data_IF_699820983173
#
_entry.id   IF_699820983173
#
_cell.length_a   1.000
_cell.length_b   1.000
_cell.length_c   1.000
_cell.angle_alpha   90.00
_cell.angle_beta   90.00
_cell.angle_gamma   90.00
#
_symmetry.space_group_name_H-M   'P 1'
#
loop_
_entity.id
_entity.type
_entity.pdbx_description
1 polymer ?
#
# COMPACT_ATOMS: atom_id res chain seq x y z
N UNK A 1 -7.16 17.52 -56.83
CA UNK A 1 -6.73 18.11 -55.27
C UNK A 1 -7.54 17.42 -54.54
N UNK A 2 -7.33 16.37 -53.64
CA UNK A 2 -8.28 16.25 -52.48
C UNK A 2 -8.16 16.39 -51.26
N UNK A 3 -8.36 17.21 -50.38
CA UNK A 3 -8.52 17.72 -49.42
C UNK A 3 -8.54 16.97 -48.28
N UNK A 4 -7.34 16.59 -47.58
CA UNK A 4 -7.12 15.98 -46.26
C UNK A 4 -7.67 16.36 -45.39
N UNK A 5 -8.77 15.50 -45.02
CA UNK A 5 -9.18 15.66 -43.54
C UNK A 5 -8.80 15.43 -42.48
N UNK A 6 -8.29 15.90 -41.99
CA UNK A 6 -7.64 16.00 -40.70
C UNK A 6 -8.95 16.13 -39.30
N UNK A 7 -8.37 15.12 -38.20
CA UNK A 7 -9.43 15.09 -37.39
C UNK A 7 -9.20 16.18 -36.56
N UNK A 8 -10.12 17.11 -35.99
CA UNK A 8 -10.04 17.35 -34.34
C UNK A 8 -9.34 16.90 -33.48
N UNK A 9 -7.87 17.53 -33.22
CA UNK A 9 -7.11 16.87 -31.96
C UNK A 9 -8.38 16.33 -30.79
N UNK A 10 -7.59 15.38 -30.29
CA UNK A 10 -8.12 15.12 -28.80
C UNK A 10 -7.99 16.26 -28.24
N UNK A 11 -8.52 17.00 -27.85
CA UNK A 11 -8.57 18.00 -26.35
C UNK A 11 -7.48 16.25 -25.25
N UNK A 12 -6.42 16.34 -25.01
CA UNK A 12 -5.71 16.08 -23.85
C UNK A 12 -6.38 16.56 -22.52
N UNK A 13 -7.05 15.76 -21.61
CA UNK A 13 -7.51 16.19 -20.20
C UNK A 13 -6.15 16.80 -19.63
N UNK A 14 -5.97 18.06 -19.82
CA UNK A 14 -5.16 18.43 -18.92
C UNK A 14 -5.52 19.01 -17.65
N UNK A 15 -5.32 18.00 -16.23
CA UNK A 15 -5.48 18.53 -15.15
C UNK A 15 -7.14 18.70 -14.27
N UNK A 16 -7.13 17.25 -13.78
CA UNK A 16 -8.02 17.17 -12.95
C UNK A 16 -7.92 15.60 -11.77
N UNK A 17 -7.28 15.30 -10.50
CA UNK A 17 -7.06 13.80 -9.97
C UNK A 17 -5.50 13.79 -9.94
N UNK A 18 -5.06 14.57 -10.31
CA UNK A 18 -3.06 14.09 -9.02
C UNK A 18 -3.43 14.66 -7.92
N UNK A 19 -4.36 14.42 -7.18
CA UNK A 19 -4.21 14.74 -5.78
C UNK A 19 -3.65 13.25 -5.13
N UNK A 20 -2.86 12.99 -4.79
CA UNK A 20 -2.06 11.65 -4.33
C UNK A 20 -1.47 12.48 -2.77
N UNK A 21 -1.48 11.25 -2.16
CA UNK A 21 -0.79 12.07 -0.31
C UNK A 21 0.81 12.56 -0.65
N UNK A 22 1.06 12.55 -1.72
CA UNK A 22 2.41 13.26 -2.36
C UNK A 22 2.69 14.53 -2.40
N UNK A 23 1.75 15.23 -2.70
CA UNK A 23 1.51 16.49 -3.09
C UNK A 23 1.21 17.44 -2.02
N UNK A 24 0.90 16.89 -0.90
CA UNK A 24 0.70 18.26 0.12
C UNK A 24 1.99 18.17 0.59
N UNK A 25 2.22 19.47 0.56
CA UNK A 25 3.21 19.77 1.42
C UNK A 25 2.92 19.70 3.24
N UNK A 26 3.64 18.84 3.67
CA UNK A 26 3.71 17.84 5.07
C UNK A 26 3.50 19.06 5.85
N UNK A 27 2.56 19.59 7.16
CA UNK A 27 3.23 20.18 7.60
C UNK A 27 4.10 19.65 8.66
N UNK A 28 4.91 20.53 9.28
CA UNK A 28 5.99 19.84 10.41
C UNK A 28 5.47 19.07 10.92
N UNK A 29 4.21 19.51 11.82
CA UNK A 29 3.68 18.69 12.57
C UNK A 29 2.92 17.55 12.23
N UNK A 30 2.64 17.42 10.99
CA UNK A 30 2.26 16.45 10.49
C UNK A 30 3.10 14.99 9.91
N UNK A 31 4.12 15.77 9.68
CA UNK A 31 5.79 15.22 9.68
C UNK A 31 6.35 14.41 11.23
N UNK A 32 6.26 15.31 11.84
CA UNK A 32 6.41 14.43 13.10
C UNK A 32 5.37 13.63 13.89
N UNK A 33 4.19 13.52 13.68
CA UNK A 33 2.84 12.82 13.90
C UNK A 33 3.21 11.47 13.10
N UNK A 34 3.73 11.41 11.78
CA UNK A 34 4.13 10.23 10.72
C UNK A 34 4.84 9.57 11.14
N UNK A 35 5.85 9.89 11.53
CA UNK A 35 7.41 9.90 12.10
C UNK A 35 7.14 9.04 13.00
N UNK A 36 6.84 9.92 14.16
CA UNK A 36 6.46 8.89 16.18
C UNK A 36 5.72 7.96 15.23
N UNK A 37 4.84 8.06 14.81
CA UNK A 37 3.89 6.50 14.65
C UNK A 37 4.44 5.44 14.15
N UNK A 38 5.81 5.38 13.03
CA UNK A 38 6.14 4.59 12.71
C UNK A 38 7.53 4.08 13.69
N UNK A 39 7.22 4.95 14.43
CA UNK A 39 8.67 4.83 15.55
C UNK A 39 9.93 5.70 15.71
N UNK A 40 9.73 6.32 14.71
CA UNK A 40 11.36 7.31 14.55
C UNK A 40 10.89 8.58 14.89
N UNK A 41 11.69 8.31 16.47
CA UNK A 41 11.28 9.17 17.11
C UNK A 41 12.06 8.97 18.41
N UNK A 42 13.22 10.00 18.52
CA UNK A 42 14.24 9.86 19.80
C UNK A 42 13.72 9.38 20.82
N UNK A 43 12.41 10.30 21.50
CA UNK A 43 12.04 10.49 22.92
C UNK A 43 11.36 8.63 23.38
N UNK A 44 10.23 8.18 21.73
CA UNK A 44 10.55 7.03 22.37
C UNK A 44 11.32 5.71 22.46
N UNK A 45 12.72 5.96 22.33
CA UNK A 45 13.68 4.91 22.12
C UNK A 45 14.94 5.59 23.41
N UNK A 46 14.44 5.99 24.26
CA UNK A 46 15.76 6.65 24.72
C UNK A 46 16.83 7.28 24.56
N UNK A 47 16.53 7.93 23.47
CA UNK A 47 17.67 8.55 22.56
C UNK A 47 18.22 8.27 21.00
N UNK A 48 17.68 6.88 21.44
CA UNK A 48 18.66 5.87 20.40
C UNK A 48 17.56 5.91 18.89
N UNK A 49 18.19 5.45 17.84
CA UNK A 49 17.59 5.82 16.95
C UNK A 49 17.19 4.42 15.74
N UNK A 50 16.09 3.69 15.27
CA UNK A 50 15.64 2.83 14.83
C UNK A 50 16.21 2.30 13.51
N UNK A 51 16.54 0.91 12.94
CA UNK A 51 17.59 0.65 12.41
C UNK A 51 16.46 0.15 10.88
N UNK A 52 16.49 0.88 9.82
CA UNK A 52 15.82 0.25 9.01
C UNK A 52 16.62 -0.29 7.41
N UNK A 53 15.88 -1.49 7.25
CA UNK A 53 16.90 -2.48 6.34
C UNK A 53 15.27 -2.81 5.19
N UNK A 54 16.06 -2.53 3.81
CA UNK A 54 15.42 -2.41 2.58
C UNK A 54 16.23 -3.32 1.87
N UNK A 55 15.50 -5.00 1.36
CA UNK A 55 16.07 -5.68 0.38
C UNK A 55 15.46 -5.80 -0.87
N UNK A 56 16.22 -6.32 -2.29
CA UNK A 56 15.17 -6.43 -3.51
C UNK A 56 16.25 -7.64 -3.94
N UNK A 57 15.44 -9.01 -3.19
CA UNK A 57 15.56 -10.06 -3.68
C UNK A 57 15.32 -10.48 -5.24
N UNK A 58 13.93 -10.64 -5.52
CA UNK A 58 13.68 -10.99 -6.76
C UNK A 58 12.86 -9.99 -8.13
N UNK A 59 12.72 -10.46 -8.73
CA UNK A 59 10.92 -9.62 -9.48
C UNK A 59 10.31 -10.66 -10.39
N UNK A 60 9.34 -10.56 -10.06
CA UNK A 60 8.02 -11.42 -11.22
C UNK A 60 7.50 -10.94 -11.92
N UNK A 61 7.05 -11.34 -13.47
CA UNK A 61 6.32 -10.41 -14.20
C UNK A 61 5.06 -11.38 -13.96
N UNK A 62 4.10 -10.43 -14.20
CA UNK A 62 2.40 -10.07 -13.98
C UNK A 62 1.83 -9.61 -14.63
N UNK A 63 1.35 -9.68 -15.21
CA UNK A 63 0.42 -8.85 -16.00
C UNK A 63 1.47 -8.12 -17.50
N UNK A 64 2.42 -9.07 -18.15
CA UNK A 64 3.34 -8.55 -18.77
C UNK A 64 4.31 -7.24 -18.16
N UNK A 65 4.18 -6.99 -16.63
CA UNK A 65 4.51 -6.10 -16.30
C UNK A 65 5.73 -6.39 -15.15
N UNK A 66 7.10 -6.17 -14.42
CA UNK A 66 8.26 -6.71 -13.60
C UNK A 66 7.78 -6.19 -12.82
N UNK A 67 7.68 -6.75 -11.53
CA UNK A 67 7.72 -6.22 -10.53
C UNK A 67 8.95 -6.65 -9.62
N UNK A 68 9.18 -6.24 -8.76
CA UNK A 68 10.49 -5.81 -7.83
C UNK A 68 9.97 -5.99 -6.13
N UNK A 69 10.21 -7.18 -5.50
CA UNK A 69 9.84 -7.56 -4.41
C UNK A 69 10.84 -7.44 -3.36
N UNK A 70 10.14 -6.01 -2.53
CA UNK A 70 11.25 -5.57 -1.18
C UNK A 70 10.80 -6.02 -0.09
N UNK A 71 11.68 -6.63 0.09
CA UNK A 71 11.55 -7.10 2.00
C UNK A 71 12.31 -6.58 2.85
N UNK A 72 11.21 -6.09 3.17
CA UNK A 72 11.77 -4.58 4.43
C UNK A 72 11.91 -5.04 6.10
N UNK A 73 12.59 -4.47 6.88
CA UNK A 73 12.62 -4.53 8.08
C UNK A 73 13.11 -3.59 8.77
N UNK A 74 11.84 -3.12 9.96
CA UNK A 74 12.49 -1.77 11.23
C UNK A 74 13.17 -2.69 12.65
N UNK A 75 14.16 -2.41 12.88
CA UNK A 75 14.78 -2.98 14.19
C UNK A 75 14.67 -1.72 15.23
N UNK A 76 13.86 -2.05 16.03
CA UNK A 76 13.98 -0.60 17.28
C UNK A 76 14.33 -1.14 18.81
N UNK A 77 15.37 0.26 18.83
CA UNK A 77 16.44 -0.14 19.96
C UNK A 77 15.11 -0.51 21.49
N UNK A 78 15.60 -2.03 21.75
CA UNK A 78 15.06 -2.77 22.66
C UNK A 78 13.43 -3.17 22.91
N UNK A 79 13.29 -3.00 21.07
CA UNK A 79 12.06 -3.83 20.76
C UNK A 79 12.02 -4.97 19.85
N UNK A 80 10.66 -5.33 19.75
CA UNK A 80 11.39 -6.67 18.18
C UNK A 80 11.59 -5.90 17.11
N UNK A 81 11.79 -6.79 16.63
CA UNK A 81 11.67 -6.15 15.07
C UNK A 81 10.89 -7.01 13.81
N UNK A 82 10.32 -5.87 12.91
CA UNK A 82 9.40 -5.46 12.78
C UNK A 82 9.42 -6.30 11.03
N UNK A 83 9.14 -7.06 10.49
CA UNK A 83 9.88 -7.45 8.89
C UNK A 83 8.20 -7.61 8.38
N UNK A 84 8.40 -7.09 6.90
CA UNK A 84 7.46 -7.16 6.18
C UNK A 84 7.53 -7.13 4.62
N UNK A 85 7.06 -7.12 3.58
CA UNK A 85 7.07 -7.15 2.37
C UNK A 85 6.09 -6.44 1.60
N UNK A 86 6.52 -6.06 0.66
CA UNK A 86 6.04 -4.92 -0.99
C UNK A 86 5.96 -5.55 -2.12
N UNK A 87 5.94 -5.00 -3.44
CA UNK A 87 6.36 -5.06 -4.34
C UNK A 87 5.87 -3.90 -4.99
N UNK A 88 7.05 -3.31 -5.83
CA UNK A 88 6.70 -1.81 -6.64
C UNK A 88 7.70 -2.15 -8.23
N UNK A 89 7.02 -1.50 -8.62
CA UNK A 89 7.43 -1.61 -10.17
C UNK A 89 8.75 -0.43 -10.25
N UNK A 90 9.84 -0.47 -11.58
CA UNK A 90 10.66 -0.08 -11.59
C UNK A 90 10.07 1.79 -11.89
N UNK A 91 9.29 1.94 -12.59
CA UNK A 91 8.36 3.16 -12.65
C UNK A 91 8.63 3.71 -11.13
N UNK A 92 7.65 3.01 -10.12
CA UNK A 92 7.30 3.58 -8.62
C UNK A 92 8.28 4.08 -7.88
N UNK A 93 9.71 3.42 -8.43
CA UNK A 93 10.92 3.50 -7.77
C UNK A 93 11.15 4.63 -8.07
N UNK A 94 11.35 4.94 -9.55
CA UNK A 94 11.66 6.55 -10.47
C UNK A 94 10.76 7.57 -9.64
N UNK A 95 9.67 7.39 -9.85
CA UNK A 95 8.61 8.89 -10.32
C UNK A 95 8.25 8.64 -8.61
N UNK A 96 8.23 7.99 -8.16
CA UNK A 96 7.81 8.27 -6.44
C UNK A 96 8.79 8.42 -5.51
N UNK A 97 9.76 7.76 -5.62
CA UNK A 97 11.20 7.83 -4.56
C UNK A 97 12.11 8.30 -5.27
N UNK A 98 12.86 7.65 -6.16
CA UNK A 98 14.52 7.90 -6.55
C UNK A 98 14.31 9.54 -6.92
N UNK A 99 13.70 10.08 -7.52
CA UNK A 99 13.78 11.65 -8.59
C UNK A 99 13.52 12.50 -7.71
N UNK A 100 12.47 12.14 -6.72
CA UNK A 100 12.15 12.89 -5.47
C UNK A 100 13.06 13.15 -4.50
N UNK A 101 13.81 11.82 -4.18
CA UNK A 101 15.15 12.13 -2.93
C UNK A 101 16.22 12.72 -3.83
N UNK A 102 16.44 12.70 -5.50
CA UNK A 102 17.62 13.75 -6.26
C UNK A 102 16.85 15.07 -6.31
N UNK A 103 15.84 15.43 -6.23
CA UNK A 103 15.51 16.86 -6.35
C UNK A 103 15.47 17.75 -4.78
N UNK A 104 15.17 16.57 -3.60
CA UNK A 104 15.35 17.27 -2.52
C UNK A 104 17.00 17.12 -2.02
N UNK A 105 17.52 16.20 -2.41
CA UNK A 105 19.50 16.70 -2.04
C UNK A 105 20.26 17.54 -2.70
N UNK A 106 20.70 18.07 -2.50
CA UNK A 106 21.98 18.96 -3.44
C UNK A 106 22.69 17.62 -3.69
N UNK A 107 23.22 17.92 -5.32
CA UNK A 107 24.19 16.62 -6.14
C UNK A 107 24.87 16.43 -5.16
N UNK A 108 25.51 16.74 -4.38
CA UNK A 108 26.97 16.70 -3.38
C UNK A 108 26.54 15.73 -2.22
N UNK A 109 25.16 16.38 -1.26
CA UNK A 109 24.56 14.56 -0.92
C UNK A 109 24.02 13.73 -1.36
N UNK A 110 23.78 14.18 -2.51
CA UNK A 110 23.10 12.84 -3.31
C UNK A 110 24.51 11.39 -3.47
N UNK A 111 25.05 12.55 -4.21
CA UNK A 111 26.68 11.62 -4.54
C UNK A 111 27.55 11.26 -2.85
N UNK A 112 27.56 11.63 -1.88
CA UNK A 112 28.10 11.00 -0.76
C UNK A 112 26.76 10.17 0.11
N UNK A 113 25.53 10.20 -0.51
CA UNK A 113 24.85 8.74 -0.33
C UNK A 113 24.89 7.71 -1.29
N UNK A 114 24.91 7.97 -2.74
CA UNK A 114 24.95 7.22 -3.66
C UNK A 114 25.76 6.52 -4.54
N UNK A 115 26.88 7.45 -4.70
CA UNK A 115 28.18 7.52 -6.00
C UNK A 115 28.59 5.48 -5.39
N UNK A 116 28.39 5.14 -4.47
CA UNK A 116 28.51 3.56 -4.54
C UNK A 116 27.20 2.46 -5.27
N UNK A 117 26.48 2.98 -5.09
CA UNK A 117 25.45 2.76 -5.55
C UNK A 117 24.40 2.93 -6.54
N UNK A 118 24.49 3.11 -7.80
CA UNK A 118 24.02 3.82 -8.65
C UNK A 118 22.52 3.44 -9.43
N UNK A 119 21.63 4.21 -9.03
CA UNK A 119 19.75 3.63 -9.43
C UNK A 119 19.90 2.35 -10.52
N UNK A 120 18.98 2.35 -10.86
CA UNK A 120 18.71 1.30 -11.66
C UNK A 120 17.98 2.11 -13.54
N UNK A 121 18.86 2.07 -14.70
CA UNK A 121 18.22 2.52 -15.52
C UNK A 121 17.12 1.94 -16.63
N UNK A 122 16.97 0.95 -16.13
CA UNK A 122 15.55 -0.35 -17.51
C UNK A 122 15.70 -1.46 -16.35
N UNK A 123 14.28 -1.61 -16.64
CA UNK A 123 13.57 -3.00 -16.09
C UNK A 123 13.79 -4.23 -16.32
N UNK A 124 13.55 -5.44 -16.15
CA UNK A 124 14.15 -6.85 -16.76
C UNK A 124 15.07 -7.05 -17.12
N UNK A 125 16.31 -6.73 -17.28
CA UNK A 125 17.60 -6.52 -17.54
C UNK A 125 18.49 -7.32 -16.86
N UNK A 126 18.81 -8.03 -17.15
CA UNK A 126 20.30 -9.10 -16.14
C UNK A 126 21.07 -7.58 -15.46
N UNK A 127 20.85 -7.65 -14.12
CA UNK A 127 21.68 -6.90 -12.99
C UNK A 127 20.59 -5.30 -12.13
N UNK A 128 19.35 -5.79 -12.97
CA UNK A 128 18.66 -4.57 -12.70
C UNK A 128 18.13 -4.68 -11.01
N UNK A 129 17.65 -5.98 -10.65
CA UNK A 129 17.33 -6.21 -9.11
C UNK A 129 18.72 -5.69 -8.49
N UNK A 130 19.70 -6.59 -8.71
CA UNK A 130 21.03 -5.72 -8.26
C UNK A 130 21.22 -4.15 -7.86
N UNK A 131 21.19 -3.74 -8.88
CA UNK A 131 20.92 -2.51 -8.64
C UNK A 131 20.10 -1.54 -7.95
N UNK A 132 19.07 -2.23 -8.18
CA UNK A 132 17.78 -1.63 -7.04
C UNK A 132 18.17 -1.82 -5.77
N UNK A 133 18.37 -3.36 -5.38
CA UNK A 133 19.15 -3.91 -4.36
C UNK A 133 20.22 -2.81 -3.17
N UNK A 134 20.72 -2.80 -4.36
CA UNK A 134 22.38 -1.78 -3.84
C UNK A 134 22.09 -0.70 -3.01
N UNK A 135 20.79 0.13 -4.58
CA UNK A 135 20.25 1.66 -3.88
C UNK A 135 19.60 1.28 -2.73
N UNK A 136 18.56 0.52 -2.38
CA UNK A 136 18.12 0.71 -1.44
C UNK A 136 18.41 0.30 -0.03
N UNK A 137 19.59 -0.20 -0.18
CA UNK A 137 20.36 -0.76 0.91
C UNK A 137 21.06 0.35 1.18
N UNK A 138 21.69 0.93 0.79
CA UNK A 138 21.92 2.20 0.97
C UNK A 138 21.54 3.50 1.42
N UNK A 139 19.86 3.45 0.52
CA UNK A 139 18.82 4.37 1.24
C UNK A 139 18.81 4.16 2.43
N UNK A 140 18.52 2.72 2.89
CA UNK A 140 17.91 2.46 3.95
C UNK A 140 19.30 2.90 5.47
N UNK A 141 20.37 2.41 5.05
CA UNK A 141 21.93 3.23 5.56
C UNK A 141 21.61 4.05 5.88
N UNK A 142 21.20 5.06 5.46
CA UNK A 142 20.89 6.75 5.14
C UNK A 142 19.66 6.92 6.21
N UNK A 143 19.02 6.30 6.05
CA UNK A 143 17.79 6.06 7.35
C UNK A 143 18.03 6.08 8.66
N UNK A 144 18.75 5.19 8.42
CA UNK A 144 19.42 4.32 9.61
C UNK A 144 20.13 4.67 10.70
N UNK A 145 20.99 5.25 10.22
CA UNK A 145 22.22 7.20 10.64
C UNK A 145 21.66 8.12 10.88
N UNK A 146 20.24 8.37 10.78
CA UNK A 146 19.34 9.74 10.53
C UNK A 146 20.05 10.35 9.63
N UNK A 147 20.65 10.45 8.28
CA UNK A 147 21.03 11.46 7.82
C UNK A 147 20.28 11.91 6.35
N UNK A 148 19.29 11.60 6.50
CA UNK A 148 18.22 12.06 5.35
C UNK A 148 17.03 13.40 6.20
N UNK A 149 16.70 13.84 5.61
CA UNK A 149 15.69 15.14 5.66
C UNK A 149 14.61 14.22 6.14
N UNK A 150 13.99 14.52 6.98
CA UNK A 150 13.05 13.93 7.51
C UNK A 150 11.54 13.47 6.52
N UNK A 151 11.03 14.84 5.71
CA UNK A 151 10.15 15.06 4.62
C UNK A 151 10.79 13.51 3.28
N UNK A 152 12.03 13.42 3.46
CA UNK A 152 12.45 11.85 2.45
C UNK A 152 12.19 10.93 3.29
N UNK A 153 12.68 11.06 4.56
CA UNK A 153 12.58 9.83 5.46
C UNK A 153 10.70 9.48 5.33
N UNK A 154 9.94 10.12 5.62
CA UNK A 154 7.95 9.82 5.18
C UNK A 154 8.02 9.14 4.01
N UNK A 155 8.87 9.85 2.84
CA UNK A 155 8.63 9.65 1.66
C UNK A 155 9.03 7.89 1.36
N UNK A 156 10.34 7.91 2.11
CA UNK A 156 11.27 6.30 1.97
C UNK A 156 9.77 5.48 2.98
N UNK A 157 9.14 5.98 4.26
CA UNK A 157 8.43 4.78 4.98
C UNK A 157 7.13 5.01 4.26
N UNK A 158 6.50 5.54 3.30
CA UNK A 158 5.62 5.60 2.51
C UNK A 158 5.40 4.50 1.68
N UNK A 159 6.74 4.92 0.83
CA UNK A 159 6.82 3.99 -0.34
C UNK A 159 7.41 2.88 -0.14
N UNK A 160 7.40 2.07 1.27
CA UNK A 160 7.73 0.52 1.26
C UNK A 160 6.86 0.34 2.49
N UNK A 161 5.91 0.98 2.41
CA UNK A 161 4.15 0.56 3.55
C UNK A 161 4.78 0.66 4.77
N UNK A 162 5.63 1.52 4.92
CA UNK A 162 6.40 1.12 6.64
C UNK A 162 4.66 0.94 7.85
N UNK A 163 4.96 -0.32 8.51
CA UNK A 163 4.02 -0.13 9.26
C UNK A 163 4.07 0.62 10.75
N UNK A 164 2.71 0.81 11.38
CA UNK A 164 2.67 1.51 12.81
C UNK A 164 3.62 0.60 13.59
N UNK A 165 4.85 1.94 14.49
CA UNK A 165 5.48 1.79 15.56
C UNK A 165 3.90 0.95 16.32
N UNK A 166 3.94 0.01 17.24
CA UNK A 166 3.59 -0.04 18.45
C UNK A 166 4.74 -0.69 19.25
N UNK A 167 4.67 0.47 20.57
CA UNK A 167 5.51 0.08 21.54
C UNK A 167 4.89 -1.09 22.60
N UNK A 168 6.18 -2.30 22.53
CA UNK A 168 5.86 -2.94 23.28
C UNK A 168 5.64 -4.65 22.85
N UNK A 169 5.45 -4.49 21.52
CA UNK A 169 4.97 -6.15 20.53
C UNK A 169 6.34 -6.84 20.89
N UNK A 170 6.16 -8.45 21.68
CA UNK A 170 4.67 -8.64 21.79
C UNK A 170 4.68 -9.49 23.51
N UNK A 171 3.62 -9.02 24.14
CA UNK A 171 2.60 -9.97 24.15
C UNK A 171 1.45 -9.78 24.57
N UNK A 172 -0.23 -10.48 24.45
CA UNK A 172 -1.17 -10.45 25.22
C UNK A 172 -1.60 -8.87 25.48
N UNK A 173 -1.54 -7.75 24.52
CA UNK A 173 -2.20 -6.34 24.24
C UNK A 173 -3.09 -6.59 23.15
N UNK A 174 -4.23 -8.02 23.17
CA UNK A 174 -5.17 -7.52 22.31
C UNK A 174 -5.72 -6.62 22.98
N UNK A 175 -6.47 -5.46 22.67
CA UNK A 175 -7.44 -5.06 23.09
C UNK A 175 -8.74 -5.74 23.44
N UNK A 176 -8.44 -6.58 24.96
CA UNK A 176 -9.68 -7.67 25.32
C UNK A 176 -10.75 -7.89 23.80
N UNK A 177 -11.53 -6.27 23.70
CA UNK A 177 -12.33 -6.46 22.62
C UNK A 177 -12.01 -7.24 21.49
N UNK A 178 -11.08 -6.97 20.51
CA UNK A 178 -10.57 -7.81 19.39
C UNK A 178 -10.40 -8.85 19.66
N UNK A 179 -9.67 -9.99 21.32
CA UNK A 179 -9.80 -11.04 21.01
C UNK A 179 -10.77 -11.70 21.52
N UNK A 180 -12.24 -10.87 22.11
CA UNK A 180 -13.63 -11.28 22.03
C UNK A 180 -14.27 -11.16 21.00
N UNK A 181 -13.90 -10.27 19.84
CA UNK A 181 -14.78 -9.98 18.58
C UNK A 181 -13.81 -11.25 18.01
N UNK A 182 -12.46 -11.71 17.87
CA UNK A 182 -12.09 -12.88 17.10
C UNK A 182 -13.01 -13.67 17.22
N UNK A 183 -13.33 -14.25 18.59
CA UNK A 183 -13.99 -15.82 18.84
C UNK A 183 -15.44 -15.66 18.36
N UNK A 184 -15.98 -14.24 17.81
CA UNK A 184 -16.91 -14.25 17.32
C UNK A 184 -16.96 -13.88 15.86
N UNK A 185 -16.10 -14.08 15.23
CA UNK A 185 -16.01 -14.71 13.53
C UNK A 185 -16.05 -15.58 13.25
N UNK A 186 -15.94 -17.03 14.36
CA UNK A 186 -16.04 -17.98 14.01
C UNK A 186 -17.51 -18.87 15.03
N UNK A 187 -18.26 -17.62 14.85
CA UNK A 187 -19.52 -18.20 15.40
C UNK A 187 -20.33 -19.20 14.53
N UNK A 188 -21.21 -20.19 15.06
CA UNK A 188 -21.79 -20.77 14.21
C UNK A 188 -23.29 -20.16 13.59
N UNK A 189 -23.79 -18.60 13.88
CA UNK A 189 -24.56 -18.19 13.68
C UNK A 189 -24.12 -16.60 12.59
N UNK A 190 -24.49 -16.79 11.30
CA UNK A 190 -24.14 -15.86 10.34
C UNK A 190 -24.46 -14.58 10.62
N UNK A 191 -25.36 -14.29 11.73
CA UNK A 191 -25.46 -12.88 12.04
C UNK A 191 -24.56 -11.88 13.19
N UNK A 192 -23.82 -13.40 14.17
CA UNK A 192 -23.08 -13.10 14.85
C UNK A 192 -21.57 -13.01 14.27
N UNK A 193 -20.93 -13.60 13.04
CA UNK A 193 -20.02 -13.27 12.79
C UNK A 193 -19.91 -12.02 11.73
N UNK A 194 -20.87 -11.51 10.92
CA UNK A 194 -21.48 -10.35 10.69
C UNK A 194 -21.38 -9.28 11.25
N UNK A 195 -21.92 -9.29 12.66
CA UNK A 195 -21.87 -8.41 14.07
C UNK A 195 -20.60 -7.96 14.24
N UNK A 196 -19.54 -9.19 14.16
CA UNK A 196 -18.39 -9.22 14.82
C UNK A 196 -17.25 -8.68 13.96
N UNK A 197 -17.32 -8.68 12.41
CA UNK A 197 -16.87 -8.52 11.32
C UNK A 197 -16.99 -6.99 11.56
N UNK A 198 -18.30 -6.58 11.46
CA UNK A 198 -18.06 -4.59 11.80
C UNK A 198 -17.67 -4.38 12.28
N UNK A 199 -17.92 -4.58 13.74
CA UNK A 199 -17.16 -4.47 15.32
C UNK A 199 -15.70 -4.53 14.78
N UNK A 200 -14.94 -5.26 14.36
CA UNK A 200 -13.33 -5.50 14.23
C UNK A 200 -13.48 -4.38 13.74
N UNK A 201 -13.79 -4.00 12.47
CA UNK A 201 -13.52 -2.75 11.53
C UNK A 201 -13.34 -0.86 12.38
N UNK A 202 -14.70 -1.15 13.17
CA UNK A 202 -14.28 0.01 13.99
C UNK A 202 -13.52 0.45 14.85
N UNK A 203 -12.82 -0.74 15.77
CA UNK A 203 -12.32 -0.57 16.62
C UNK A 203 -10.95 -0.71 16.48
N UNK A 204 -10.48 -1.78 14.92
CA UNK A 204 -8.98 -1.72 14.31
C UNK A 204 -8.40 -0.57 14.11
N UNK A 205 -6.95 -0.34 14.24
CA UNK A 205 -6.07 0.57 13.60
C UNK A 205 -6.40 -0.21 12.23
N UNK A 206 -6.32 1.73 10.98
CA UNK A 206 -6.12 1.09 9.52
C UNK A 206 -4.69 0.20 9.69
N UNK A 207 -4.46 -0.64 8.71
CA UNK A 207 -3.00 -1.09 8.43
C UNK A 207 -2.94 -2.29 9.55
N UNK A 208 -3.74 -2.70 10.63
CA UNK A 208 -3.44 -3.78 11.80
C UNK A 208 -3.25 -5.43 10.59
N UNK A 209 -1.82 -5.86 10.58
CA UNK A 209 -1.91 -7.00 9.65
C UNK A 209 -2.82 -8.22 10.19
N UNK A 210 -3.15 -8.42 11.46
CA UNK A 210 -3.86 -9.67 12.53
C UNK A 210 -5.34 -9.20 11.65
N UNK A 211 -6.18 -7.80 12.16
CA UNK A 211 -7.51 -7.76 11.26
C UNK A 211 -7.76 -7.93 9.76
N UNK A 212 -6.65 -7.31 8.95
CA UNK A 212 -6.74 -7.55 7.74
C UNK A 212 -6.83 -8.87 7.09
N UNK A 213 -5.83 -9.85 7.73
CA UNK A 213 -5.44 -11.23 7.74
C UNK A 213 -6.78 -12.27 7.94
N UNK A 214 -7.53 -11.48 9.17
CA UNK A 214 -9.07 -12.02 9.61
C UNK A 214 -10.27 -12.02 8.56
N UNK A 215 -9.98 -10.61 8.33
CA UNK A 215 -10.78 -10.40 7.53
C UNK A 215 -10.85 -10.88 5.86
N UNK A 216 -9.91 -10.89 5.46
CA UNK A 216 -9.44 -11.93 4.62
C UNK A 216 -9.72 -13.09 4.62
N UNK A 217 -9.96 -13.56 5.86
CA UNK A 217 -10.19 -15.21 5.82
C UNK A 217 -11.90 -15.59 5.82
N UNK A 218 -12.50 -14.04 6.17
CA UNK A 218 -13.67 -13.86 5.93
C UNK A 218 -14.69 -13.58 4.64
N UNK A 219 -13.74 -13.30 3.73
CA UNK A 219 -14.34 -13.50 1.94
C UNK A 219 -14.60 -14.34 1.98
N UNK A 220 -13.82 -15.92 2.37
CA UNK A 220 -14.42 -16.91 2.14
C UNK A 220 -15.72 -17.81 3.28
N UNK A 221 -16.52 -16.78 3.60
CA UNK A 221 -17.34 -17.06 4.85
C UNK A 221 -18.78 -17.49 3.56
N UNK A 222 -19.39 -18.48 3.99
CA UNK A 222 -20.53 -19.16 3.06
C UNK A 222 -21.37 -18.27 3.23
N UNK A 223 -22.20 -17.04 3.82
CA UNK A 223 -22.88 -16.29 4.01
C UNK A 223 -22.50 -15.13 2.93
N UNK A 224 -23.30 -14.93 2.36
CA UNK A 224 -23.30 -13.53 1.32
C UNK A 224 -22.88 -12.53 2.09
N UNK A 225 -24.18 -12.19 2.78
CA UNK A 225 -23.86 -10.74 4.02
C UNK A 225 -22.33 -11.03 4.80
N UNK A 226 -22.13 -11.78 4.94
CA UNK A 226 -20.53 -11.68 5.63
C UNK A 226 -19.41 -11.48 4.88
N UNK A 227 -19.52 -11.90 3.78
CA UNK A 227 -18.45 -12.29 2.71
C UNK A 227 -18.35 -10.16 2.06
N UNK A 228 -19.82 -9.67 1.98
CA UNK A 228 -20.06 -8.46 1.89
C UNK A 228 -19.44 -7.41 3.17
N UNK A 229 -19.79 -7.56 4.18
CA UNK A 229 -19.37 -7.02 5.49
C UNK A 229 -17.29 -6.97 5.48
N UNK A 230 -16.83 -8.10 5.21
CA UNK A 230 -15.99 -8.39 5.12
C UNK A 230 -14.98 -7.44 4.08
N UNK A 231 -15.45 -7.00 2.86
CA UNK A 231 -15.76 -6.26 1.96
C UNK A 231 -15.08 -5.15 2.58
N UNK A 232 -16.15 -4.32 2.59
CA UNK A 232 -16.32 -3.41 3.49
C UNK A 232 -15.53 -3.17 4.42
N UNK A 233 -15.19 -3.96 5.66
CA UNK A 233 -14.40 -3.59 6.77
C UNK A 233 -12.74 -3.19 6.34
N UNK A 234 -12.51 -4.33 4.98
CA UNK A 234 -11.39 -4.25 4.29
C UNK A 234 -11.00 -2.98 3.70
N UNK A 235 -12.22 -2.18 2.92
CA UNK A 235 -12.29 -1.05 2.35
C UNK A 235 -11.55 0.25 3.70
N UNK A 236 -12.19 -0.03 5.12
CA UNK A 236 -12.28 0.62 6.15
C UNK A 236 -10.91 0.85 6.68
N UNK A 237 -10.39 -0.48 7.07
CA UNK A 237 -9.04 -0.73 7.26
C UNK A 237 -7.59 -1.35 7.14
N UNK A 238 -8.11 -1.45 5.37
CA UNK A 238 -7.32 -1.70 4.94
C UNK A 238 -5.90 -0.92 4.62
N UNK A 239 -4.71 -0.51 4.66
CA UNK A 239 -3.20 0.46 4.05
C UNK A 239 -3.61 0.19 2.40
N UNK A 240 -3.77 1.60 2.13
CA UNK A 240 -3.69 1.75 0.33
C UNK A 240 -3.29 0.81 -0.12
N UNK A 241 -2.29 0.41 -0.14
CA UNK A 241 -1.10 -0.26 -0.90
C UNK A 241 -0.96 -1.66 -0.53
N UNK A 242 -1.90 -2.31 0.51
CA UNK A 242 -2.04 -3.69 0.64
C UNK A 242 -2.38 -4.61 -0.76
N UNK A 243 -1.08 -5.40 -1.08
CA UNK A 243 -1.30 -5.83 -2.52
C UNK A 243 -1.98 -6.70 -1.99
N UNK A 244 -1.92 -7.78 -0.91
CA UNK A 244 -2.68 -8.62 -0.79
C UNK A 244 -4.17 -8.62 -0.15
N UNK A 245 -4.91 -7.44 -0.22
CA UNK A 245 -6.16 -6.59 0.36
C UNK A 245 -6.26 -6.87 -1.70
N UNK A 246 -5.60 -6.05 -2.23
CA UNK A 246 -5.78 -5.87 -3.30
C UNK A 246 -5.89 -6.72 -4.40
N UNK A 247 -5.28 -7.85 -4.40
CA UNK A 247 -5.64 -9.27 -4.74
C UNK A 247 -7.09 -9.99 -4.32
N UNK A 248 -6.80 -10.21 -2.98
CA UNK A 248 -8.24 -10.41 -2.70
C UNK A 248 -9.42 -9.92 -3.13
N UNK A 249 -9.46 -8.87 -3.06
CA UNK A 249 -10.47 -8.21 -3.54
C UNK A 249 -10.58 -8.07 -5.04
N UNK A 250 -9.69 -8.64 -5.82
CA UNK A 250 -9.79 -9.00 -7.08
C UNK A 250 -10.69 -9.84 -7.65
N UNK A 251 -10.26 -10.94 -6.49
CA UNK A 251 -10.89 -12.14 -6.65
C UNK A 251 -12.10 -12.22 -6.06
N UNK A 252 -12.63 -11.11 -5.54
CA UNK A 252 -14.06 -10.91 -5.34
C UNK A 252 -14.71 -10.38 -6.49
N UNK A 253 -14.14 -9.72 -6.98
CA UNK A 253 -15.00 -9.26 -8.72
C UNK A 253 -14.98 -10.21 -9.54
N UNK A 254 -14.40 -12.02 -8.90
CA UNK A 254 -15.59 -12.90 -10.13
C UNK A 254 -16.21 -14.02 -9.23
N UNK A 255 -16.96 -13.51 -8.49
CA UNK A 255 -18.28 -13.57 -6.74
C UNK A 255 -19.57 -14.00 -7.88
N UNK A 256 -20.17 -15.08 -7.82
CA UNK A 256 -21.32 -15.25 -8.10
C UNK A 256 -22.07 -14.16 -7.71
N UNK A 257 -22.11 -13.80 -6.72
CA UNK A 257 -23.26 -12.79 -6.34
C UNK A 257 -22.38 -11.38 -6.90
N UNK A 258 -23.22 -10.66 -7.71
CA UNK A 258 -23.37 -9.03 -7.97
C UNK A 258 -23.07 -8.20 -7.07
N UNK A 259 -23.48 -8.26 -5.80
CA UNK A 259 -23.38 -7.29 -4.93
C UNK A 259 -22.32 -7.52 -4.17
N UNK A 260 -21.50 -8.50 -4.44
CA UNK A 260 -19.97 -8.68 -3.61
C UNK A 260 -19.09 -8.03 -4.66
N UNK A 261 -19.30 -8.10 -6.06
CA UNK A 261 -18.54 -7.80 -7.51
C UNK A 261 -18.39 -6.11 -7.41
N UNK A 262 -19.72 -5.99 -6.66
CA UNK A 262 -20.00 -4.14 -6.56
C UNK A 262 -19.26 -3.86 -5.65
N UNK A 263 -19.52 -4.37 -4.44
CA UNK A 263 -18.39 -3.89 -3.29
C UNK A 263 -16.81 -4.12 -3.29
N UNK A 264 -16.92 -5.07 -4.28
CA UNK A 264 -14.82 -5.10 -4.56
C UNK A 264 -14.55 -4.21 -5.36
N UNK A 265 -15.47 -3.84 -6.24
CA UNK A 265 -15.16 -2.71 -7.34
C UNK A 265 -14.85 -1.57 -6.42
N UNK A 266 -16.15 -0.94 -5.29
CA UNK A 266 -15.88 0.29 -4.55
C UNK A 266 -14.45 -0.07 -4.11
N UNK A 267 -14.53 -1.16 -2.99
CA UNK A 267 -13.80 -1.48 -1.93
C UNK A 267 -11.95 -0.93 -2.96
N UNK A 268 -11.80 -1.68 -4.29
CA UNK A 268 -10.32 -1.22 -4.46
C UNK A 268 -10.39 0.44 -5.24
N UNK A 269 -11.08 0.93 -5.15
CA UNK A 269 -11.18 2.28 -5.48
C UNK A 269 -10.66 2.88 -4.04
N UNK A 270 -11.51 2.62 -3.07
CA UNK A 270 -10.88 3.30 -1.75
C UNK A 270 -9.65 2.87 -1.01
N UNK A 271 -9.46 1.39 -1.33
CA UNK A 271 -7.98 0.89 -1.04
C UNK A 271 -6.67 1.30 -1.58
N UNK A 272 -6.93 2.36 -2.85
CA UNK A 272 -5.91 2.25 -3.78
C UNK A 272 -6.24 3.62 -4.16
N UNK A 273 -5.02 4.66 -4.23
CA UNK A 273 -4.67 5.91 -4.94
C UNK A 273 -4.77 5.92 -6.67
N UNK A 274 -5.28 6.90 -6.72
CA UNK A 274 -5.81 7.10 -8.37
C UNK A 274 -4.13 7.10 -8.93
N UNK A 275 -4.41 5.73 -10.34
CA UNK A 275 -2.97 5.68 -10.73
C UNK A 275 -2.44 4.34 -10.68
N UNK A 276 -3.16 3.08 -9.54
CA UNK A 276 -2.76 2.11 -9.40
C UNK A 276 -3.00 1.30 -10.96
N UNK A 277 -2.05 0.92 -11.89
CA UNK A 277 -2.07 0.43 -12.66
C UNK A 277 -2.50 -1.21 -12.62
N UNK A 278 -2.24 -2.12 -11.36
CA UNK A 278 -3.00 -2.82 -11.10
C UNK A 278 -4.06 -3.13 -10.91
N UNK A 279 -4.56 -1.93 -10.11
CA UNK A 279 -5.89 -2.05 -9.71
C UNK A 279 -6.92 -1.76 -11.01
N UNK A 280 -5.88 -1.06 -11.78
CA UNK A 280 -7.09 -0.31 -13.05
C UNK A 280 -6.97 -1.56 -14.06
N UNK A 281 -5.95 -2.18 -14.50
CA UNK A 281 -6.01 -3.26 -15.16
C UNK A 281 -6.93 -4.35 -14.94
N UNK A 282 -6.99 -4.59 -13.28
CA UNK A 282 -8.09 -5.46 -12.95
C UNK A 282 -9.85 -5.52 -13.01
N UNK A 283 -10.16 -3.81 -12.51
CA UNK A 283 -11.74 -3.00 -12.56
C UNK A 283 -11.45 -3.30 -14.33
N UNK A 284 -10.52 -2.84 -15.34
CA UNK A 284 -10.63 -3.14 -16.65
C UNK A 284 -11.55 -4.19 -17.55
N UNK A 285 -10.63 -5.07 -16.14
CA UNK A 285 -11.12 -6.67 -17.11
C UNK A 285 -12.73 -6.35 -17.21
N UNK A 286 -13.69 -6.21 -15.96
CA UNK A 286 -14.82 -6.42 -15.19
C UNK A 286 -15.80 -5.41 -16.26
N UNK A 287 -15.31 -4.90 -16.71
CA UNK A 287 -16.28 -3.42 -17.87
C UNK A 287 -17.27 -4.26 -18.61
N UNK A 288 -17.14 -5.54 -18.79
CA UNK A 288 -18.40 -6.10 -19.43
C UNK A 288 -19.41 -7.00 -18.94
N UNK A 289 -18.91 -6.60 -17.23
CA UNK A 289 -20.27 -7.36 -16.25
C UNK A 289 -21.36 -7.28 -16.76
N UNK A 290 -22.02 -8.82 -16.43
CA UNK A 290 -23.85 -8.54 -16.70
C UNK A 290 -24.55 -7.76 -15.93
N UNK A 291 -24.10 -7.57 -14.60
CA UNK A 291 -24.75 -6.57 -13.16
C UNK A 291 -24.04 -5.31 -13.63
N UNK A 292 -25.75 -4.21 -14.26
CA UNK A 292 -25.54 -3.18 -14.15
C UNK A 292 -24.93 -2.39 -13.36
N UNK A 293 -25.10 -2.50 -11.63
CA UNK A 293 -24.40 -1.72 -10.43
C UNK A 293 -22.98 -2.33 -10.38
N UNK A 294 -22.45 -3.22 -10.93
CA UNK A 294 -20.92 -3.68 -11.00
C UNK A 294 -20.48 -3.10 -12.09
N UNK A 295 -20.67 -3.05 -13.56
CA UNK A 295 -20.39 -1.63 -14.62
C UNK A 295 -20.53 -0.85 -13.99
N UNK A 296 -20.79 -0.24 -13.29
CA UNK A 296 -21.12 1.29 -12.90
C UNK A 296 -19.73 1.44 -12.01
N UNK A 297 -19.77 0.64 -10.66
CA UNK A 297 -19.21 0.29 -9.64
C UNK A 297 -17.41 0.11 -10.48
N UNK A 298 -17.17 -0.07 -11.46
CA UNK A 298 -15.85 -0.75 -12.20
C UNK A 298 -15.38 0.30 -13.00
N UNK A 299 -16.84 1.35 -13.60
CA UNK A 299 -16.27 2.18 -14.42
C UNK A 299 -15.71 3.72 -14.03
N UNK A 300 -16.40 3.76 -12.53
CA UNK A 300 -16.39 4.69 -11.78
C UNK A 300 -16.16 4.86 -10.75
N UNK A 301 -15.05 3.93 -9.69
CA UNK A 301 -15.29 3.58 -8.45
C UNK A 301 -15.42 4.42 -7.73
N UNK A 302 -15.80 4.61 -6.66
CA UNK A 302 -16.64 5.65 -5.61
C UNK A 302 -17.47 6.54 -5.76
N UNK A 303 -18.18 6.59 -6.89
CA UNK A 303 -19.70 6.88 -6.89
C UNK A 303 -20.64 6.17 -6.00
N UNK A 304 -21.60 6.34 -5.01
CA UNK A 304 -22.46 5.85 -4.60
C UNK A 304 -23.90 5.78 -5.85
#
# INVERSE_FOLDING_TARGET
MALRFRPPGRAEPQNALHETLQDMPWSNSSIDTYLRSRGFDRELHEGRWPQLEIVVHHHEEEFGHTWYRLDCAISFPGAERYVWHTSKRLVHFRERLHDRVKEELSPEDYARHFAAAPFARAGGLLGTTKRLDAWCVQLARSASEDELPRQLLVLVLCFIDAPRYIAGALPFCMDRSLERLAHRIEDKEWFVRYTAVQAVAQIADTGDPRVTSALIDMLADKEAHVRSAAVESLSEVAFKYDRAVHKTLGSCLEDANPLLREAAAQALALVTDCGDEYVCLLLEAHLDDPDFAVKRAVREPGEP
#
